data_IF_616238837955
#
_entry.id   IF_616238837955
#
_cell.length_a   1.000
_cell.length_b   1.000
_cell.length_c   1.000
_cell.angle_alpha   90.00
_cell.angle_beta   90.00
_cell.angle_gamma   90.00
#
_symmetry.space_group_name_H-M   'P 1'
#
loop_
_entity.id
_entity.type
_entity.pdbx_description
1 polymer ?
#
# COMPACT_ATOMS: atom_id res chain seq x y z
N UNK A 1 7.79 20.67 -35.04
CA UNK A 1 6.93 19.48 -34.02
C UNK A 1 7.19 19.92 -33.03
N UNK A 2 6.38 20.24 -31.92
CA UNK A 2 6.64 20.33 -30.96
C UNK A 2 5.76 19.64 -30.28
N UNK A 3 5.74 17.98 -29.80
CA UNK A 3 5.18 17.12 -29.55
C UNK A 3 4.99 17.41 -28.23
N UNK A 4 3.99 18.34 -27.67
CA UNK A 4 4.01 18.62 -26.19
C UNK A 4 4.11 17.44 -25.13
N UNK A 5 4.78 17.88 -24.34
CA UNK A 5 4.80 16.60 -22.93
C UNK A 5 3.19 16.47 -22.57
N UNK A 6 2.50 17.32 -22.38
CA UNK A 6 1.28 16.94 -22.46
C UNK A 6 0.39 16.27 -22.98
N UNK A 7 0.97 16.15 -24.30
CA UNK A 7 0.01 15.41 -25.58
C UNK A 7 0.67 13.79 -25.34
N UNK A 8 2.37 13.77 -24.76
CA UNK A 8 2.62 12.74 -24.74
C UNK A 8 2.12 11.84 -23.20
N UNK A 9 1.50 12.31 -22.61
CA UNK A 9 1.50 11.75 -21.73
C UNK A 9 -0.37 11.61 -21.57
N UNK A 10 -0.95 12.33 -22.22
CA UNK A 10 -2.33 11.90 -22.79
C UNK A 10 -2.51 10.66 -23.41
N UNK A 11 -1.68 10.39 -24.47
CA UNK A 11 -1.27 9.60 -25.22
C UNK A 11 -1.35 8.27 -24.74
N UNK A 12 0.10 8.00 -23.63
CA UNK A 12 0.13 6.82 -22.43
C UNK A 12 -1.13 7.00 -21.76
N UNK A 13 -1.99 7.43 -21.23
CA UNK A 13 -3.06 7.64 -20.18
C UNK A 13 -4.49 7.31 -20.88
N UNK A 14 -4.63 7.43 -22.29
CA UNK A 14 -5.60 6.90 -22.74
C UNK A 14 -5.63 6.70 -24.25
N UNK A 15 -3.94 6.07 -24.27
CA UNK A 15 -4.14 5.47 -25.67
C UNK A 15 -3.41 3.92 -25.30
N UNK A 16 -2.16 4.19 -24.90
CA UNK A 16 -1.49 3.39 -24.60
C UNK A 16 -1.77 2.34 -23.52
N UNK A 17 -1.52 2.84 -22.37
CA UNK A 17 -2.28 2.03 -21.18
C UNK A 17 -3.33 1.14 -21.41
N UNK A 18 -4.67 2.14 -21.72
CA UNK A 18 -5.69 1.09 -22.30
C UNK A 18 -5.68 -0.33 -23.17
N UNK A 19 -4.96 0.38 -24.55
CA UNK A 19 -4.52 -0.39 -25.28
C UNK A 19 -3.51 -1.86 -25.10
N UNK A 20 -3.09 -2.27 -23.92
CA UNK A 20 -2.28 -3.41 -23.52
C UNK A 20 -3.17 -4.29 -23.48
N UNK A 21 -3.18 -5.46 -24.40
CA UNK A 21 -4.07 -7.03 -24.11
C UNK A 21 -3.07 -7.16 -23.49
N UNK A 22 -4.54 -8.61 -22.65
CA UNK A 22 -4.11 -8.89 -21.53
C UNK A 22 -3.58 -10.24 -21.69
N UNK A 23 -2.89 -10.60 -23.25
CA UNK A 23 -2.47 -11.69 -23.95
C UNK A 23 -1.72 -10.90 -25.03
N UNK A 24 -0.31 -10.80 -24.81
CA UNK A 24 0.85 -9.69 -25.74
C UNK A 24 1.21 -11.10 -26.39
N UNK A 25 1.52 -11.33 -27.62
CA UNK A 25 1.78 -12.19 -28.47
C UNK A 25 3.41 -11.60 -28.15
N UNK A 26 4.03 -12.60 -27.11
CA UNK A 26 5.43 -12.63 -27.58
C UNK A 26 6.47 -11.92 -26.29
N UNK A 27 7.57 -12.19 -25.94
CA UNK A 27 8.32 -11.69 -24.68
C UNK A 27 8.86 -10.01 -25.28
N UNK A 28 9.30 -9.74 -26.49
CA UNK A 28 9.09 -8.59 -27.16
C UNK A 28 8.07 -7.54 -26.48
N UNK A 29 6.54 -8.08 -27.13
CA UNK A 29 5.49 -6.96 -26.45
C UNK A 29 5.53 -6.88 -25.07
N UNK A 30 5.99 -7.53 -23.97
CA UNK A 30 6.03 -7.44 -22.68
C UNK A 30 7.46 -6.15 -22.32
N UNK A 31 7.68 -6.08 -23.08
CA UNK A 31 8.95 -4.92 -23.52
C UNK A 31 8.20 -3.47 -22.53
N UNK A 32 6.92 -3.44 -23.21
CA UNK A 32 6.61 -2.27 -22.94
C UNK A 32 6.31 -1.72 -21.41
N UNK A 33 6.15 -2.74 -20.83
CA UNK A 33 5.95 -2.84 -19.11
C UNK A 33 7.20 -2.22 -18.21
N UNK A 34 8.40 -2.04 -19.22
CA UNK A 34 9.60 -1.83 -18.91
C UNK A 34 9.67 -0.32 -18.73
N UNK A 35 9.37 0.63 -20.11
CA UNK A 35 9.77 1.55 -20.69
C UNK A 35 8.89 2.49 -20.46
N UNK A 36 6.93 1.75 -19.97
CA UNK A 36 6.35 2.64 -19.85
C UNK A 36 6.73 3.19 -18.20
N UNK A 37 6.89 2.53 -16.94
CA UNK A 37 7.34 3.27 -15.84
C UNK A 37 8.53 4.43 -16.46
N UNK A 38 9.56 3.87 -16.78
CA UNK A 38 10.78 4.40 -17.25
C UNK A 38 10.08 6.11 -17.98
N UNK A 39 9.89 5.97 -18.80
CA UNK A 39 8.54 6.98 -19.98
C UNK A 39 8.02 8.24 -18.53
N UNK A 40 6.99 7.72 -18.20
CA UNK A 40 6.14 8.33 -17.03
C UNK A 40 7.17 9.50 -16.39
N UNK A 41 8.10 8.72 -15.55
CA UNK A 41 8.99 9.01 -15.27
C UNK A 41 10.15 10.64 -15.43
N UNK A 42 9.86 10.55 -16.81
CA UNK A 42 10.78 11.16 -17.47
C UNK A 42 9.92 12.31 -18.13
N UNK A 43 8.67 12.13 -18.79
CA UNK A 43 7.50 12.96 -18.97
C UNK A 43 6.58 13.91 -17.75
N UNK A 44 6.69 13.88 -16.68
CA UNK A 44 6.05 13.81 -15.68
C UNK A 44 6.34 14.10 -14.64
N UNK A 45 6.27 15.57 -13.95
CA UNK A 45 6.88 15.27 -12.63
C UNK A 45 5.59 15.65 -11.27
N UNK A 46 4.80 16.04 -11.80
CA UNK A 46 3.77 16.05 -10.59
C UNK A 46 3.23 14.36 -10.04
N UNK A 47 3.90 14.27 -8.50
CA UNK A 47 3.94 12.93 -8.07
C UNK A 47 2.58 12.31 -8.04
N UNK A 48 1.13 13.65 -8.05
CA UNK A 48 -0.02 13.00 -8.08
C UNK A 48 -0.40 12.07 -9.69
N UNK A 49 0.18 12.73 -10.45
CA UNK A 49 -0.20 12.37 -11.91
C UNK A 49 0.62 11.57 -12.17
N UNK A 50 2.16 10.83 -11.79
CA UNK A 50 2.77 9.60 -12.02
C UNK A 50 1.96 8.94 -11.24
N UNK A 51 1.72 8.68 -9.58
CA UNK A 51 1.28 7.85 -9.14
C UNK A 51 0.27 7.04 -9.59
N UNK A 52 -0.84 7.58 -10.22
CA UNK A 52 -2.03 7.79 -10.99
C UNK A 52 -1.79 6.85 -12.42
N UNK A 53 -0.90 7.59 -13.15
CA UNK A 53 -0.41 6.63 -14.48
C UNK A 53 0.10 5.53 -14.25
N UNK A 54 0.85 4.98 -12.97
CA UNK A 54 1.72 4.31 -12.54
C UNK A 54 0.74 3.13 -11.86
N UNK A 55 -0.68 3.60 -11.06
CA UNK A 55 -2.02 2.92 -10.57
C UNK A 55 -2.51 2.12 -11.68
N UNK A 56 -2.86 3.00 -12.68
CA UNK A 56 -2.96 2.39 -14.39
C UNK A 56 -2.42 1.38 -15.07
N UNK A 57 -1.40 1.56 -14.83
CA UNK A 57 0.12 0.36 -15.59
C UNK A 57 -0.11 -0.55 -14.89
N UNK A 58 -0.06 -0.45 -13.19
CA UNK A 58 -0.29 -1.93 -12.56
C UNK A 58 -1.53 -2.26 -12.90
N UNK A 59 -2.26 -1.93 -12.99
CA UNK A 59 -3.95 -2.40 -13.01
C UNK A 59 -3.53 -3.14 -14.40
N UNK A 60 -3.13 -2.98 -15.14
CA UNK A 60 -2.91 -3.13 -16.89
C UNK A 60 -2.21 -4.46 -16.91
N UNK A 61 -1.08 -4.38 -15.78
CA UNK A 61 0.25 -5.47 -15.86
C UNK A 61 -0.75 -6.84 -14.58
N UNK A 62 -1.56 -6.38 -13.47
CA UNK A 62 -2.50 -7.50 -12.96
C UNK A 62 -3.09 -8.20 -13.47
N UNK A 63 -3.64 -7.73 -14.62
CA UNK A 63 -5.11 -8.40 -15.31
C UNK A 63 -3.92 -8.95 -16.67
N UNK A 64 -2.78 -9.22 -16.74
CA UNK A 64 -1.72 -9.80 -17.48
C UNK A 64 -2.30 -11.43 -17.40
N UNK A 65 -2.35 -12.32 -18.20
CA UNK A 65 -2.36 -14.26 -17.61
C UNK A 65 -1.16 -14.43 -17.25
N UNK A 66 -0.87 -15.33 -16.43
CA UNK A 66 0.27 -16.04 -15.71
C UNK A 66 1.17 -16.10 -16.26
N UNK A 67 0.92 -16.90 -17.34
CA UNK A 67 2.38 -16.86 -17.96
C UNK A 67 2.90 -15.98 -18.81
N UNK A 68 2.50 -14.92 -18.95
CA UNK A 68 2.84 -13.43 -19.31
C UNK A 68 3.39 -12.71 -17.67
N UNK A 69 2.74 -13.32 -17.01
CA UNK A 69 3.13 -12.07 -15.90
C UNK A 69 4.77 -12.44 -14.66
N UNK A 70 4.82 -14.08 -15.50
CA UNK A 70 6.36 -15.42 -15.44
C UNK A 70 7.10 -14.43 -16.18
N UNK A 71 6.46 -14.35 -17.22
CA UNK A 71 7.52 -13.83 -18.19
C UNK A 71 8.13 -12.53 -18.05
N UNK A 72 7.30 -11.28 -17.36
CA UNK A 72 7.27 -10.09 -16.95
C UNK A 72 8.85 -10.23 -15.36
N UNK A 73 8.14 -11.08 -14.81
CA UNK A 73 8.79 -10.84 -13.59
C UNK A 73 10.26 -11.66 -14.33
N UNK A 74 10.40 -12.30 -15.05
CA UNK A 74 11.94 -13.23 -15.54
C UNK A 74 12.44 -11.91 -16.04
N UNK A 75 11.72 -10.72 -17.00
CA UNK A 75 12.64 -9.57 -17.42
C UNK A 75 13.29 -8.44 -16.24
N UNK A 76 12.15 -8.66 -14.96
CA UNK A 76 12.58 -7.55 -14.39
C UNK A 76 13.77 -8.07 -13.33
N UNK A 77 13.99 -9.54 -13.39
CA UNK A 77 15.16 -10.18 -12.24
C UNK A 77 16.68 -10.16 -13.39
N UNK A 78 16.06 -9.78 -15.08
CA UNK A 78 17.23 -9.39 -16.11
C UNK A 78 17.82 -7.89 -16.01
N UNK A 79 17.30 -7.42 -15.76
CA UNK A 79 17.12 -5.57 -15.31
C UNK A 79 18.34 -5.41 -14.51
N UNK A 80 19.40 -4.36 -15.26
CA UNK A 80 20.68 -4.28 -13.91
C UNK A 80 20.32 -3.43 -13.08
N UNK A 81 21.31 -3.67 -11.87
CA UNK A 81 20.52 -3.31 -10.33
C UNK A 81 20.34 -1.65 -10.33
N UNK A 82 21.28 -1.17 -11.38
CA UNK A 82 20.44 0.34 -11.08
C UNK A 82 19.27 0.66 -11.93
N UNK A 83 18.94 -0.26 -13.17
CA UNK A 83 17.37 0.09 -13.34
C UNK A 83 16.22 -0.75 -12.54
N UNK A 84 16.46 -1.72 -11.92
CA UNK A 84 15.60 -1.99 -11.05
C UNK A 84 15.37 -1.77 -9.93
N UNK A 85 16.31 -0.91 -9.60
CA UNK A 85 16.23 0.14 -8.43
C UNK A 85 15.89 0.91 -8.87
N UNK A 86 15.88 2.15 -9.81
CA UNK A 86 14.89 2.98 -10.44
C UNK A 86 13.54 2.76 -10.48
N UNK A 87 13.15 1.52 -10.61
CA UNK A 87 11.94 0.67 -10.97
C UNK A 87 11.35 0.67 -9.28
N UNK A 88 11.81 0.01 -8.28
CA UNK A 88 11.25 -0.05 -7.36
C UNK A 88 11.38 1.58 -6.44
N UNK A 89 11.91 2.26 -6.54
CA UNK A 89 11.88 3.50 -5.89
C UNK A 89 10.74 4.58 -6.78
N UNK A 90 10.29 4.06 -7.78
CA UNK A 90 9.57 4.62 -8.69
C UNK A 90 8.28 4.57 -8.28
N UNK A 91 7.91 2.86 -8.08
CA UNK A 91 6.69 2.28 -7.45
C UNK A 91 6.59 2.91 -5.52
N UNK A 92 7.92 2.46 -5.13
CA UNK A 92 7.72 3.28 -3.73
C UNK A 92 7.33 4.64 -3.46
N UNK A 93 7.73 5.87 -4.34
CA UNK A 93 7.66 6.91 -3.91
C UNK A 93 6.29 7.45 -4.37
N UNK A 94 5.51 6.79 -5.36
CA UNK A 94 4.26 6.69 -5.29
C UNK A 94 3.03 6.34 -5.05
N UNK A 95 3.51 5.23 -4.60
CA UNK A 95 2.66 4.39 -3.32
C UNK A 95 3.01 5.29 -2.30
N UNK A 96 3.73 5.66 -1.15
CA UNK A 96 3.99 6.72 -0.35
C UNK A 96 3.38 8.06 -0.69
N UNK A 97 3.29 8.37 -1.66
CA UNK A 97 2.65 10.00 -2.24
C UNK A 97 0.81 9.23 -2.17
N UNK A 98 0.54 8.34 -2.73
CA UNK A 98 -1.16 7.60 -2.24
C UNK A 98 -1.13 7.48 -0.96
N UNK A 99 -0.64 6.78 0.12
CA UNK A 99 -0.69 6.49 1.38
C UNK A 99 -1.06 8.19 1.88
N UNK A 100 0.25 9.27 1.60
CA UNK A 100 -0.32 10.72 2.30
C UNK A 100 -1.16 11.10 1.49
N UNK A 101 -1.84 11.40 0.38
CA UNK A 101 -3.14 11.93 0.22
C UNK A 101 -4.11 11.01 0.13
N UNK A 102 -4.30 9.87 0.42
CA UNK A 102 -5.24 8.99 0.78
C UNK A 102 -5.63 8.42 1.96
N UNK A 103 -4.94 8.78 2.95
CA UNK A 103 -5.02 8.27 4.23
C UNK A 103 -6.34 9.11 5.05
N UNK A 104 -7.25 8.46 5.30
CA UNK A 104 -7.34 6.93 5.80
C UNK A 104 -8.44 6.22 4.42
N UNK A 105 -8.62 6.55 3.48
CA UNK A 105 -9.55 6.08 2.23
C UNK A 105 -8.58 4.84 1.44
N UNK A 106 -9.44 3.38 1.03
CA UNK A 106 -8.51 3.20 0.16
C UNK A 106 -8.90 3.83 -0.96
N UNK A 107 -7.76 3.59 -2.04
CA UNK A 107 -7.24 4.03 -3.01
C UNK A 107 -6.41 2.75 -3.96
N UNK A 108 -7.60 2.62 -4.53
CA UNK A 108 -7.25 1.30 -5.82
C UNK A 108 -6.01 1.20 -6.75
N UNK A 109 -5.74 2.57 -6.95
CA UNK A 109 -4.05 2.71 -7.20
C UNK A 109 -3.31 2.59 -6.40
N UNK A 110 -3.30 2.87 -5.34
CA UNK A 110 -2.09 2.56 -4.41
C UNK A 110 -2.03 1.13 -4.27
N UNK A 111 -3.10 0.50 -4.12
CA UNK A 111 -3.06 -1.23 -3.63
C UNK A 111 -2.67 -2.06 -4.68
N UNK A 112 -3.17 -1.95 -6.42
CA UNK A 112 -2.67 -2.00 -7.72
C UNK A 112 -0.67 -1.55 -7.56
N UNK A 113 -0.50 -0.59 -7.07
CA UNK A 113 0.92 -0.29 -7.08
C UNK A 113 1.48 -1.15 -5.84
N UNK A 114 1.23 -1.17 -4.97
CA UNK A 114 1.78 -1.46 -3.80
C UNK A 114 1.55 -3.72 -3.73
N UNK A 115 1.07 -3.92 -4.77
CA UNK A 115 1.37 -4.98 -5.34
C UNK A 115 2.52 -5.53 -6.49
N UNK A 116 2.44 -4.56 -7.54
CA UNK A 116 3.67 -4.68 -7.96
C UNK A 116 4.94 -4.29 -7.56
N UNK A 117 4.93 -3.56 -6.40
CA UNK A 117 6.14 -3.32 -5.50
C UNK A 117 6.41 -4.95 -4.57
N UNK A 118 5.20 -5.30 -4.53
CA UNK A 118 5.78 -6.31 -3.57
C UNK A 118 6.27 -7.73 -4.10
N UNK A 119 5.68 -7.71 -5.87
CA UNK A 119 5.99 -8.63 -6.98
C UNK A 119 7.68 -8.30 -6.95
N UNK A 120 8.08 -6.95 -7.21
CA UNK A 120 9.46 -6.49 -7.35
C UNK A 120 10.61 -6.77 -6.39
N UNK A 121 10.00 -6.83 -5.07
CA UNK A 121 10.50 -7.09 -3.50
C UNK A 121 10.67 -9.18 -3.36
N UNK A 122 9.62 -9.76 -4.07
CA UNK A 122 9.70 -11.51 -4.39
C UNK A 122 11.19 -11.22 -5.53
N UNK A 123 11.02 -10.69 -6.37
CA UNK A 123 11.96 -10.77 -7.84
C UNK A 123 13.27 -10.56 -6.92
N UNK A 124 13.54 -9.47 -6.54
CA UNK A 124 14.74 -9.05 -5.73
C UNK A 124 15.68 -10.45 -4.85
N UNK A 125 14.69 -10.75 -4.75
CA UNK A 125 15.52 -12.48 -3.80
C UNK A 125 15.49 -13.47 -4.65
N UNK A 126 15.86 -13.04 -5.72
CA UNK A 126 16.19 -14.13 -6.46
C UNK A 126 17.28 -13.69 -7.41
N UNK A 127 17.07 -12.70 -7.68
CA UNK A 127 18.50 -11.80 -8.18
C UNK A 127 19.96 -12.34 -7.75
N UNK A 128 20.81 -12.49 -8.74
CA UNK A 128 22.22 -12.26 -7.98
C UNK A 128 22.85 -11.06 -7.81
N UNK A 129 22.15 -9.95 -7.96
CA UNK A 129 22.63 -8.94 -7.22
C UNK A 129 21.38 -8.22 -7.26
N UNK A 130 21.26 -7.99 -5.85
CA UNK A 130 19.81 -7.70 -4.97
C UNK A 130 20.27 -5.86 -4.52
N UNK A 131 18.97 -5.14 -4.68
CA UNK A 131 19.29 -4.01 -3.74
C UNK A 131 19.02 -4.09 -2.02
N UNK A 132 19.10 -3.31 -1.41
CA UNK A 132 18.88 -3.52 -0.12
C UNK A 132 17.03 -3.26 0.73
N UNK A 133 16.89 -3.98 1.17
CA UNK A 133 15.64 -4.38 1.45
C UNK A 133 14.74 -2.83 1.94
N UNK A 134 15.48 -1.52 2.74
CA UNK A 134 15.24 -0.24 2.92
C UNK A 134 14.84 0.14 1.43
N UNK A 135 15.37 -0.12 0.63
CA UNK A 135 14.65 0.33 -1.15
C UNK A 135 13.87 0.39 -1.22
N UNK A 136 12.60 -0.61 -0.10
CA UNK A 136 10.97 -1.12 -0.60
C UNK A 136 10.46 -0.28 0.34
N UNK A 137 11.19 0.10 1.87
CA UNK A 137 10.23 0.79 2.85
C UNK A 137 9.57 2.02 2.78
N UNK A 138 8.48 1.74 2.92
CA UNK A 138 7.23 3.30 3.09
C UNK A 138 7.43 3.94 4.89
N UNK A 139 7.69 5.35 4.87
CA UNK A 139 7.82 5.85 6.43
C UNK A 139 6.45 5.72 6.99
N UNK A 140 5.92 5.01 6.99
CA UNK A 140 4.43 4.74 7.25
C UNK A 140 3.63 5.28 8.45
N UNK A 141 4.92 5.01 9.79
CA UNK A 141 4.21 5.72 11.22
C UNK A 141 4.75 7.27 11.18
N UNK A 142 5.79 7.63 10.71
CA UNK A 142 5.91 9.58 10.43
C UNK A 142 4.70 9.53 9.38
N UNK A 143 4.27 9.28 8.64
CA UNK A 143 2.89 9.74 7.48
C UNK A 143 1.39 9.74 8.40
N UNK A 144 1.73 8.43 9.19
CA UNK A 144 0.61 8.54 10.10
C UNK A 144 0.53 9.24 10.75
N UNK A 145 1.70 9.69 11.80
CA UNK A 145 2.23 10.72 12.78
C UNK A 145 1.68 12.35 12.13
N UNK A 146 1.92 12.65 11.14
CA UNK A 146 1.33 13.75 10.21
C UNK A 146 0.06 13.68 10.25
N UNK A 147 -0.64 12.76 9.24
CA UNK A 147 -2.23 13.07 8.92
C UNK A 147 -3.00 13.20 10.12
N UNK A 148 -2.39 12.79 11.12
CA UNK A 148 -3.21 12.87 12.77
C UNK A 148 -3.61 14.30 12.94
N UNK A 149 -2.51 14.68 12.72
CA UNK A 149 -2.96 16.38 13.46
C UNK A 149 -2.65 17.64 12.43
N UNK A 150 -3.85 18.33 12.04
CA UNK A 150 -4.15 19.78 11.86
C UNK A 150 -5.55 20.39 12.65
N UNK A 151 -5.24 21.23 13.95
CA UNK A 151 -6.46 21.80 14.27
C UNK A 151 -7.83 21.82 14.09
N UNK A 152 -7.98 21.08 15.15
CA UNK A 152 -9.48 20.24 15.78
C UNK A 152 -9.92 20.83 17.02
N UNK A 153 -11.23 20.91 17.08
CA UNK A 153 -11.45 21.28 18.47
C UNK A 153 -11.54 19.69 19.37
N UNK A 154 -11.92 19.75 20.69
CA UNK A 154 -11.84 18.82 21.28
C UNK A 154 -12.78 17.87 21.13
N UNK A 155 -13.98 18.11 20.66
CA UNK A 155 -15.00 16.98 20.06
C UNK A 155 -15.02 16.50 18.70
N UNK A 156 -14.45 17.32 18.02
CA UNK A 156 -13.92 17.18 16.47
C UNK A 156 -12.56 16.22 16.47
N UNK A 157 -12.16 16.38 17.75
CA UNK A 157 -10.55 15.42 17.94
C UNK A 157 -11.39 14.26 18.12
N UNK A 158 -12.17 13.89 19.57
CA UNK A 158 -13.16 12.82 20.05
C UNK A 158 -13.36 11.69 18.64
N UNK A 159 -14.52 12.45 18.26
CA UNK A 159 -15.10 12.11 16.72
C UNK A 159 -14.78 11.54 15.79
N UNK A 160 -13.48 12.57 15.06
CA UNK A 160 -12.50 12.17 13.87
C UNK A 160 -11.80 11.06 14.75
N UNK A 161 -11.39 10.44 16.44
CA UNK A 161 -10.50 9.92 16.69
C UNK A 161 -11.21 8.38 16.66
N UNK A 162 -12.46 8.19 16.96
CA UNK A 162 -13.14 7.40 16.92
C UNK A 162 -13.58 6.32 15.21
N UNK A 163 -13.77 7.80 14.20
CA UNK A 163 -13.89 7.34 12.53
C UNK A 163 -12.37 6.97 12.12
N UNK A 164 -11.45 7.85 12.92
CA UNK A 164 -10.07 7.95 11.59
C UNK A 164 -9.58 6.26 12.49
N UNK A 165 -9.39 6.19 13.84
CA UNK A 165 -8.97 4.89 13.99
C UNK A 165 -9.44 3.71 13.24
N UNK A 166 -10.64 3.39 12.79
CA UNK A 166 -11.56 2.26 12.02
C UNK A 166 -11.24 2.18 10.87
N UNK A 167 -10.74 3.38 10.12
CA UNK A 167 -10.50 3.43 8.90
C UNK A 167 -8.90 3.80 8.43
N UNK A 168 -8.19 3.91 9.68
CA UNK A 168 -6.64 4.03 9.97
C UNK A 168 -6.46 2.21 10.32
N UNK A 169 -7.42 1.55 11.14
CA UNK A 169 -6.85 0.03 11.24
C UNK A 169 -7.25 -0.87 9.94
N UNK A 170 -8.73 -0.50 8.92
CA UNK A 170 -8.71 -1.28 8.22
C UNK A 170 -7.64 -0.79 7.06
N UNK A 171 -7.05 0.42 6.71
CA UNK A 171 -5.86 0.80 6.27
C UNK A 171 -4.83 -0.36 6.43
N UNK A 172 -4.26 -0.30 7.83
CA UNK A 172 -3.34 -1.08 8.07
C UNK A 172 -3.43 -2.31 8.21
N UNK A 173 -4.50 -2.77 8.37
CA UNK A 173 -4.85 -4.22 7.54
C UNK A 173 -4.37 -4.34 6.40
N UNK A 174 -5.22 -3.88 5.58
CA UNK A 174 -4.91 -3.55 4.33
C UNK A 174 -3.30 -3.66 3.79
N UNK A 175 -2.93 -2.67 4.37
CA UNK A 175 -1.44 -2.74 3.72
C UNK A 175 -0.74 -3.88 4.68
N UNK A 176 -1.14 -4.69 5.68
CA UNK A 176 0.16 -5.86 6.18
C UNK A 176 0.26 -7.22 5.04
N UNK A 177 -1.08 -6.93 3.84
CA UNK A 177 -0.39 -7.77 2.69
C UNK A 177 0.53 -7.77 1.67
N UNK A 178 1.39 -6.19 2.47
CA UNK A 178 2.66 -6.10 1.62
C UNK A 178 3.80 -5.71 2.65
N UNK A 179 3.88 -6.83 3.05
CA UNK A 179 5.14 -6.78 4.28
C UNK A 179 6.35 -6.32 3.78
N UNK A 180 6.92 -6.46 2.60
CA UNK A 180 7.92 -5.13 1.89
C UNK A 180 7.93 -4.06 2.19
N UNK A 181 6.79 -3.14 2.59
CA UNK A 181 6.80 -1.38 2.60
C UNK A 181 7.02 -1.28 4.22
N UNK A 182 6.96 -2.34 5.10
CA UNK A 182 7.50 -2.08 6.49
C UNK A 182 8.80 -2.53 7.22
N UNK A 183 9.01 -0.68 7.81
CA UNK A 183 10.04 -1.00 8.26
C UNK A 183 10.49 -1.25 9.53
N UNK A 184 11.22 -1.11 10.63
CA UNK A 184 11.52 -1.69 11.97
C UNK A 184 10.24 -0.87 12.73
N UNK A 185 10.72 0.37 12.57
CA UNK A 185 9.46 0.95 13.32
C UNK A 185 8.02 1.10 13.10
N UNK A 186 7.79 0.55 12.04
CA UNK A 186 6.31 0.74 11.34
C UNK A 186 6.07 -1.23 11.73
N UNK A 187 6.85 -2.15 11.97
CA UNK A 187 6.85 -3.22 12.53
C UNK A 187 6.68 -3.28 13.88
N UNK A 188 7.63 -2.50 14.73
CA UNK A 188 7.29 -2.51 16.47
C UNK A 188 5.82 -1.91 16.59
N UNK A 189 5.44 -0.35 15.66
CA UNK A 189 4.56 0.36 15.78
C UNK A 189 3.49 -1.36 15.78
N UNK A 190 3.24 -1.68 14.78
CA UNK A 190 2.20 -2.42 14.52
C UNK A 190 2.06 -3.78 15.69
N UNK A 191 3.26 -4.22 16.04
CA UNK A 191 2.99 -5.04 17.16
C UNK A 191 2.19 -4.79 18.30
N UNK A 192 3.11 -3.37 18.81
CA UNK A 192 2.68 -2.60 20.13
C UNK A 192 1.01 -2.35 20.01
N UNK A 193 0.77 -1.85 18.89
CA UNK A 193 -0.95 -1.46 18.39
C UNK A 193 -1.85 -2.95 19.12
N UNK A 194 -0.86 -4.06 18.29
CA UNK A 194 -1.87 -5.60 18.33
C UNK A 194 -2.02 -5.70 19.66
N UNK A 195 -0.84 -5.49 20.78
CA UNK A 195 -0.44 -5.83 22.21
C UNK A 195 -1.45 -4.84 22.85
N UNK A 196 -1.93 -3.90 22.81
CA UNK A 196 -2.72 -3.09 23.22
C UNK A 196 -4.54 -3.47 23.66
N UNK A 197 -4.58 -3.08 22.05
CA UNK A 197 -5.84 -4.02 21.46
C UNK A 197 -6.68 -5.08 22.27
N UNK A 198 -5.35 -6.05 22.36
CA UNK A 198 -5.84 -7.18 22.49
C UNK A 198 -5.76 -7.34 24.77
N UNK A 199 -4.50 -6.80 24.94
CA UNK A 199 -5.09 -5.87 26.58
C UNK A 199 -6.58 -5.51 27.00
N UNK A 200 -7.05 -4.52 26.47
CA UNK A 200 -7.90 -4.09 26.75
C UNK A 200 -9.43 -4.75 26.34
N UNK A 201 -9.11 -5.93 25.50
CA UNK A 201 -10.58 -6.72 24.82
C UNK A 201 -10.52 -7.43 26.28
N UNK A 202 -9.50 -8.41 26.60
CA UNK A 202 -9.16 -8.92 27.86
C UNK A 202 -9.46 -8.43 29.22
N UNK A 203 -9.39 -7.23 29.44
CA UNK A 203 -9.46 -6.92 30.28
C UNK A 203 -10.88 -6.01 30.40
N UNK A 204 -11.65 -5.88 29.47
CA UNK A 204 -13.38 -5.24 29.49
C UNK A 204 -13.74 -6.69 29.13
N UNK A 205 -13.23 -8.17 28.91
CA UNK A 205 -13.92 -9.25 29.12
C UNK A 205 -13.86 -9.71 30.28
N UNK A 206 -12.67 -9.63 31.18
CA UNK A 206 -12.63 -10.03 32.99
C UNK A 206 -13.40 -8.75 33.53
N UNK A 207 -13.74 -7.59 33.08
CA UNK A 207 -14.51 -6.69 33.63
C UNK A 207 -16.19 -7.02 33.59
N UNK A 208 -16.62 -7.56 32.65
CA UNK A 208 -18.01 -8.02 31.72
C UNK A 208 -17.91 -9.47 32.90
N UNK A 209 -17.33 -10.19 33.31
CA UNK A 209 -17.44 -11.62 33.79
C UNK A 209 -17.39 -11.03 35.60
N UNK A 210 -16.91 -10.02 36.11
CA UNK A 210 -16.51 -9.85 37.36
C UNK A 210 -18.31 -9.17 37.82
N UNK A 211 -19.15 -8.32 36.95
CA UNK A 211 -20.45 -7.69 36.59
C UNK A 211 -21.36 -9.12 36.51
N UNK A 212 -21.16 -9.81 35.72
CA UNK A 212 -21.97 -11.21 35.89
C UNK A 212 -22.08 -11.89 37.28
N UNK A 213 -20.62 -12.40 37.28
CA UNK A 213 -20.74 -12.88 38.67
C UNK A 213 -21.54 -12.13 40.41
N UNK A 214 -21.27 -10.53 40.17
CA UNK A 214 -21.63 -9.99 41.29
C UNK A 214 -23.29 -10.40 41.09
N UNK A 215 -24.05 -9.83 40.17
CA UNK A 215 -25.20 -9.72 39.80
C UNK A 215 -25.79 -10.86 39.76
N UNK A 216 -25.01 -12.28 39.62
CA UNK A 216 -25.67 -13.80 39.95
C UNK A 216 -25.51 -13.48 41.54
N UNK A 217 -24.48 -13.59 42.53
CA UNK A 217 -24.59 -13.40 43.77
C UNK A 217 -25.85 -12.70 44.46
N UNK A 218 -25.57 -11.53 43.84
CA UNK A 218 -27.08 -10.71 43.97
C UNK A 218 -28.34 -10.86 43.56
N UNK A 219 -29.22 -11.68 43.10
CA UNK A 219 -29.69 -12.37 42.30
C UNK A 219 -30.51 -13.68 43.16
N UNK A 220 -28.64 -14.40 44.08
CA UNK A 220 -29.61 -15.39 44.82
C UNK A 220 -29.49 -15.31 45.83
N UNK A 221 -29.03 -13.75 46.92
CA UNK A 221 -28.91 -13.03 47.60
C UNK A 221 -30.79 -13.01 48.15
N UNK A 222 -31.29 -12.47 47.09
CA UNK A 222 -32.71 -11.55 47.01
C UNK A 222 -34.00 -12.50 47.16
N UNK A 223 -33.48 -14.27 46.80
CA UNK A 223 -34.68 -15.22 46.79
C UNK A 223 -34.43 -16.52 47.56
N UNK A 224 -33.68 -15.53 48.65
CA UNK A 224 -33.32 -17.22 49.82
C UNK A 224 -33.95 -16.68 50.64
N UNK A 225 -35.18 -15.72 50.87
CA UNK A 225 -35.89 -15.34 52.36
C UNK A 225 -37.28 -15.54 51.93
#
# INVERSE_FOLDING_TARGET
MTFSIFQAINTVENCLIPSLPDSLAGVEALRVYLILPELVSVLEESPYKIAKLLGLLSRSILLLKKDSFEILESLWRTLSVHYFRKLVELYRSSSKHLVEVNLPVGNADLFDCLTILQALYKVNGSRDHMIPENDFHIPLVQIIKQNVMPQMNVLERILQYCQYNTQLYQMATALMRYPCIFDLDAKVFLLQTENAVFQAVCSSASQLQTVYSNNLHLYSASHAD
#
